data_IF_428989481505
#
_entry.id   IF_428989481505
#
_cell.length_a   1.000
_cell.length_b   1.000
_cell.length_c   1.000
_cell.angle_alpha   90.00
_cell.angle_beta   90.00
_cell.angle_gamma   90.00
#
_symmetry.space_group_name_H-M   'P 1'
#
loop_
_entity.id
_entity.type
_entity.pdbx_description
1 polymer ?
#
# COMPACT_ATOMS: atom_id res chain seq x y z
N UNK A 1 -6.60 6.32 3.47
CA UNK A 1 -7.91 5.11 3.59
C UNK A 1 -8.69 5.77 4.46
N UNK A 2 -9.79 6.25 3.37
CA UNK A 2 -10.97 7.32 4.10
C UNK A 2 -12.37 6.51 4.29
N UNK A 3 -12.42 5.30 4.03
CA UNK A 3 -13.66 4.83 3.74
C UNK A 3 -13.63 4.18 5.44
N UNK A 4 -12.92 3.77 5.93
CA UNK A 4 -12.85 3.00 7.09
C UNK A 4 -13.14 3.70 8.27
N UNK A 5 -12.42 5.26 8.22
CA UNK A 5 -12.13 5.54 9.65
C UNK A 5 -13.68 6.05 10.49
N UNK A 6 -14.84 5.88 9.51
CA UNK A 6 -16.26 5.90 9.73
C UNK A 6 -16.96 4.97 9.64
N UNK A 7 -16.36 3.81 9.83
CA UNK A 7 -16.90 2.46 10.50
C UNK A 7 -17.40 2.24 11.97
N UNK A 8 -18.44 1.60 12.37
CA UNK A 8 -18.44 1.90 13.49
C UNK A 8 -17.31 0.57 14.70
N UNK A 9 -16.97 -0.42 13.63
CA UNK A 9 -15.63 -1.11 14.32
C UNK A 9 -14.39 -1.07 13.09
N UNK A 10 -13.59 -0.15 13.30
CA UNK A 10 -12.48 0.21 12.28
C UNK A 10 -11.51 -1.16 12.19
N UNK A 11 -11.52 -1.43 13.70
CA UNK A 11 -10.20 -2.54 13.73
C UNK A 11 -10.66 -3.66 13.88
N UNK A 12 -12.04 -4.24 12.57
CA UNK A 12 -12.64 -5.51 12.63
C UNK A 12 -12.83 -4.97 10.72
N UNK A 13 -12.39 -4.02 9.91
CA UNK A 13 -12.48 -3.84 9.13
C UNK A 13 -11.24 -3.90 7.88
N UNK A 14 -10.95 -3.99 7.21
CA UNK A 14 -9.74 -4.37 6.33
C UNK A 14 -9.90 -3.28 5.04
N UNK A 15 -9.11 -2.48 4.69
CA UNK A 15 -9.27 -1.71 3.65
C UNK A 15 -9.35 -2.21 2.58
N UNK A 16 -8.05 -2.85 2.89
CA UNK A 16 -8.08 -4.10 1.53
C UNK A 16 -7.01 -5.31 2.16
N UNK A 17 -6.98 -6.34 1.90
CA UNK A 17 -6.85 -7.81 2.03
C UNK A 17 -5.10 -7.18 1.77
N UNK A 18 -4.54 -8.67 2.96
CA UNK A 18 -2.47 -8.15 2.08
C UNK A 18 -2.72 -8.93 0.65
N UNK A 19 -2.02 -8.32 0.04
CA UNK A 19 -1.89 -8.56 -1.50
C UNK A 19 -0.58 -8.35 -1.98
N UNK A 20 0.18 -8.38 -3.26
CA UNK A 20 0.63 -7.81 -4.01
C UNK A 20 0.36 -7.02 -5.47
N UNK A 21 0.52 -6.37 -6.27
CA UNK A 21 0.07 -5.68 -7.24
C UNK A 21 0.75 -6.51 -8.45
N UNK A 22 0.17 -6.83 -9.30
CA UNK A 22 0.54 -7.91 -10.01
C UNK A 22 0.25 -6.92 -11.69
N UNK A 23 1.05 -5.09 -11.56
CA UNK A 23 1.20 -4.20 -11.85
C UNK A 23 2.43 -4.41 -12.59
N UNK A 24 3.59 -3.28 -13.45
CA UNK A 24 4.76 -3.29 -13.43
C UNK A 24 4.96 -2.34 -12.51
N UNK A 25 4.56 -1.11 -11.89
CA UNK A 25 4.53 -0.16 -11.44
C UNK A 25 3.69 0.36 -10.92
N UNK A 26 3.17 0.55 -9.60
CA UNK A 26 1.89 1.25 -8.76
C UNK A 26 2.05 2.66 -8.10
N UNK A 27 1.82 3.73 -8.65
CA UNK A 27 1.49 5.02 -8.47
C UNK A 27 0.56 5.26 -7.06
N UNK A 28 0.93 5.55 -5.78
CA UNK A 28 -0.17 6.04 -5.17
C UNK A 28 -0.11 7.40 -4.60
N UNK A 29 -1.27 8.06 -4.71
CA UNK A 29 -1.17 9.48 -4.19
C UNK A 29 -2.12 9.43 -2.79
N UNK A 30 -1.33 9.49 -1.36
CA UNK A 30 -2.10 9.59 -0.22
C UNK A 30 -3.03 10.78 -0.16
N UNK A 31 -4.08 10.63 0.15
CA UNK A 31 -4.34 11.46 1.15
C UNK A 31 -3.74 12.12 2.97
N UNK A 32 -4.12 13.12 3.65
CA UNK A 32 -3.70 13.53 4.98
C UNK A 32 -4.30 12.69 5.76
N UNK A 33 -4.60 11.77 5.60
CA UNK A 33 -5.09 10.62 6.46
C UNK A 33 -4.52 9.38 6.78
N UNK A 34 -3.33 9.14 5.42
CA UNK A 34 -3.07 7.90 5.04
C UNK A 34 -3.45 6.61 5.70
N UNK A 35 -2.69 5.71 6.07
CA UNK A 35 -3.43 4.33 6.13
C UNK A 35 -2.59 3.08 5.30
N UNK A 36 -1.94 3.24 4.51
CA UNK A 36 -1.41 2.35 3.42
C UNK A 36 -0.09 1.85 4.92
N UNK A 37 0.11 0.63 4.30
CA UNK A 37 0.76 -0.09 5.37
C UNK A 37 1.44 -1.17 4.46
N UNK A 38 2.78 -1.32 4.70
CA UNK A 38 3.67 -2.55 3.75
C UNK A 38 4.04 -3.94 4.79
N UNK A 39 4.31 -4.77 4.31
CA UNK A 39 4.51 -5.87 5.13
C UNK A 39 6.19 -5.65 4.87
N UNK A 40 6.96 -5.45 6.03
CA UNK A 40 8.60 -5.95 5.97
C UNK A 40 9.06 -6.65 6.76
N UNK A 41 9.64 -7.87 6.27
CA UNK A 41 10.05 -8.66 7.53
C UNK A 41 9.23 -9.27 8.26
N UNK A 42 8.29 -9.68 7.99
CA UNK A 42 7.08 -10.24 8.63
C UNK A 42 6.42 -9.19 9.41
N UNK A 43 6.68 -7.91 9.26
CA UNK A 43 5.84 -6.53 10.00
C UNK A 43 5.04 -5.80 9.09
N UNK A 44 4.21 -5.49 9.55
CA UNK A 44 3.25 -4.19 8.59
C UNK A 44 4.37 -3.09 9.32
N UNK A 45 4.26 -2.12 8.37
CA UNK A 45 4.97 -0.61 8.40
C UNK A 45 3.80 0.23 7.74
N UNK A 46 3.79 1.42 8.51
CA UNK A 46 3.11 2.07 7.93
C UNK A 46 3.78 3.30 7.17
N UNK A 47 2.80 3.80 6.06
CA UNK A 47 3.70 4.30 5.27
C UNK A 47 2.57 6.03 5.21
N UNK A 48 3.35 6.72 6.73
CA UNK A 48 3.27 8.11 6.71
C UNK A 48 3.10 8.74 4.92
N UNK A 49 1.84 9.75 4.84
CA UNK A 49 1.58 10.44 3.89
C UNK A 49 2.71 11.45 3.53
N UNK A 50 3.71 12.10 2.48
CA UNK A 50 3.98 13.50 2.51
C UNK A 50 3.25 14.24 1.50
N UNK A 51 2.91 15.46 1.93
CA UNK A 51 2.40 15.99 0.47
C UNK A 51 3.08 16.16 -0.45
N UNK A 52 2.08 16.80 -1.39
CA UNK A 52 2.78 16.23 -2.86
C UNK A 52 3.67 15.63 -3.38
N UNK A 53 3.74 14.17 -2.60
CA UNK A 53 4.50 12.99 -3.40
C UNK A 53 3.74 11.78 -3.73
N UNK A 54 4.15 11.21 -4.71
CA UNK A 54 3.58 9.97 -4.44
C UNK A 54 4.31 8.80 -3.87
N UNK A 55 3.38 7.36 -3.68
CA UNK A 55 4.08 6.51 -3.13
C UNK A 55 4.49 5.79 -4.23
N UNK A 56 5.79 5.13 -4.53
CA UNK A 56 5.80 4.35 -5.82
C UNK A 56 6.12 2.64 -5.35
N UNK A 57 5.51 2.04 -6.07
CA UNK A 57 5.43 0.08 -5.66
C UNK A 57 6.04 -0.42 -6.96
N UNK A 58 6.92 -1.42 -6.66
CA UNK A 58 6.86 -1.96 -7.67
C UNK A 58 6.36 -3.54 -7.68
N UNK A 59 5.98 -3.87 -8.70
CA UNK A 59 4.79 -5.00 -8.89
C UNK A 59 5.28 -6.48 -9.72
N UNK A 60 4.30 -7.15 -9.13
CA UNK A 60 4.88 -8.67 -9.48
C UNK A 60 5.80 -8.85 -11.08
N UNK A 61 5.07 -8.34 -12.22
CA UNK A 61 5.28 -8.41 -13.17
C UNK A 61 6.91 -7.63 -13.47
N UNK A 62 7.20 -6.54 -12.46
CA UNK A 62 8.18 -5.61 -12.76
C UNK A 62 9.26 -6.75 -11.87
N UNK A 63 9.21 -7.38 -10.78
CA UNK A 63 10.29 -8.56 -10.19
C UNK A 63 10.83 -9.21 -11.22
N UNK A 64 9.49 -9.98 -12.35
CA UNK A 64 9.34 -11.16 -13.04
C UNK A 64 10.72 -10.64 -13.63
N UNK A 65 10.86 -9.60 -14.06
CA UNK A 65 11.38 -8.90 -15.72
C UNK A 65 12.61 -8.60 -15.54
N UNK A 66 13.02 -8.21 -14.12
CA UNK A 66 14.44 -8.02 -13.02
C UNK A 66 15.06 -9.33 -12.75
N UNK A 67 14.33 -10.67 -12.32
CA UNK A 67 14.59 -11.55 -11.80
C UNK A 67 15.60 -12.57 -12.67
N UNK A 68 15.17 -11.76 -14.44
CA UNK A 68 15.93 -12.76 -15.17
C UNK A 68 16.88 -11.83 -15.90
N UNK A 69 17.58 -11.23 -15.53
CA UNK A 69 18.89 -10.59 -15.27
C UNK A 69 19.86 -10.83 -14.35
#
# INVERSE_FOLDING_TARGET
MPLLSNFPEPELTLGTIKHSDPSFLTLVLQDEIGGLQVLNKDQWVDVSPVDGAFVANLGDLMQVLLSHY
#
